data_IF_454520285427
#
_entry.id   IF_454520285427
#
_cell.length_a   1.000
_cell.length_b   1.000
_cell.length_c   1.000
_cell.angle_alpha   90.00
_cell.angle_beta   90.00
_cell.angle_gamma   90.00
#
_symmetry.space_group_name_H-M   'P 1'
#
loop_
_entity.id
_entity.type
_entity.pdbx_description
1 polymer ?
#
# COMPACT_ATOMS: atom_id res chain seq x y z
N UNK A 1 -5.27 16.11 -3.59
CA UNK A 1 -4.94 15.18 -2.54
C UNK A 1 -4.02 14.18 -2.90
N UNK A 2 -3.81 12.95 -2.00
CA UNK A 2 -2.44 12.24 -2.28
C UNK A 2 -3.13 10.77 -2.24
N UNK A 3 -2.27 9.70 -2.95
CA UNK A 3 -2.86 8.50 -3.02
C UNK A 3 -2.02 7.69 -2.21
N UNK A 4 -1.97 7.17 -1.50
CA UNK A 4 -0.87 5.78 -0.66
C UNK A 4 -1.66 4.46 -1.10
N UNK A 5 -1.04 3.51 -1.47
CA UNK A 5 -0.98 1.98 -1.31
C UNK A 5 -0.92 1.62 0.62
N UNK A 6 -1.88 0.88 1.15
CA UNK A 6 -2.02 0.45 2.28
C UNK A 6 -1.51 -1.09 1.88
N UNK A 7 -0.18 -1.09 3.03
CA UNK A 7 0.61 -2.47 2.83
C UNK A 7 0.21 -2.90 4.37
N UNK A 8 0.04 -4.59 4.52
CA UNK A 8 -0.07 -4.74 5.83
C UNK A 8 0.07 -5.82 6.18
N UNK A 9 0.39 -6.42 7.55
CA UNK A 9 0.66 -8.30 7.88
C UNK A 9 0.35 -8.48 9.70
N UNK A 10 -0.58 -9.08 9.59
CA UNK A 10 -1.32 -9.86 11.08
C UNK A 10 0.25 -10.39 11.77
N UNK A 11 1.13 -10.65 11.34
CA UNK A 11 2.49 -11.70 12.29
C UNK A 11 3.21 -11.08 11.39
N UNK A 12 4.54 -10.77 12.21
CA UNK A 12 5.48 -10.96 11.34
C UNK A 12 6.74 -11.81 10.65
N UNK A 13 5.91 -12.79 10.80
CA UNK A 13 6.48 -13.89 9.23
C UNK A 13 5.61 -13.67 8.18
N UNK A 14 4.38 -13.08 8.36
CA UNK A 14 3.34 -13.13 7.24
C UNK A 14 4.41 -11.94 6.07
N UNK A 15 4.22 -12.34 4.75
CA UNK A 15 4.71 -11.04 3.97
C UNK A 15 3.30 -10.00 4.11
N UNK A 16 3.92 -8.74 3.51
CA UNK A 16 3.21 -7.70 3.73
C UNK A 16 1.98 -7.60 2.54
N UNK A 17 0.97 -7.54 2.47
CA UNK A 17 -0.56 -7.57 1.42
C UNK A 17 -1.04 -6.24 1.63
N UNK A 18 -1.02 -6.15 0.47
CA UNK A 18 -2.15 -4.72 -0.02
C UNK A 18 -3.20 -4.96 0.69
N UNK A 19 -4.10 -4.07 1.56
CA UNK A 19 -4.94 -3.90 1.92
C UNK A 19 -6.51 -2.77 1.48
N UNK A 20 -5.56 -1.54 0.64
CA UNK A 20 -6.48 -0.52 0.24
C UNK A 20 -5.83 0.47 0.02
N UNK A 21 -6.18 1.21 -0.43
CA UNK A 21 -5.94 2.99 -1.10
C UNK A 21 -6.64 3.73 -0.30
N UNK A 22 -5.62 5.07 0.08
CA UNK A 22 -5.83 5.82 1.54
C UNK A 22 -5.83 7.24 -0.11
N UNK A 23 -6.92 8.13 0.26
CA UNK A 23 -6.73 9.43 -0.65
C UNK A 23 -6.87 10.48 0.29
N UNK A 24 -6.08 11.20 0.93
CA UNK A 24 -5.73 12.11 1.89
C UNK A 24 -5.04 13.50 1.56
N UNK A 25 -5.14 14.47 1.95
CA UNK A 25 -4.55 16.22 1.74
C UNK A 25 -2.76 15.62 2.40
N UNK A 26 -2.64 14.78 3.25
CA UNK A 26 -1.22 15.09 3.85
C UNK A 26 -0.57 13.92 4.18
N UNK A 27 0.46 13.43 4.67
CA UNK A 27 1.29 12.20 4.84
C UNK A 27 0.56 11.98 6.83
N UNK A 28 0.73 12.96 7.24
CA UNK A 28 0.37 13.15 8.32
C UNK A 28 -1.09 12.31 8.29
N UNK A 29 -2.21 12.58 8.10
CA UNK A 29 -3.49 12.69 7.87
C UNK A 29 -3.84 11.22 7.47
N UNK A 30 -2.61 10.49 6.40
CA UNK A 30 -3.02 9.26 6.04
C UNK A 30 -1.99 8.04 6.79
N UNK A 31 -1.53 8.34 7.83
CA UNK A 31 -1.35 7.52 9.08
C UNK A 31 -1.66 7.61 10.06
N UNK A 32 -2.57 8.56 10.19
CA UNK A 32 -3.98 9.10 11.26
C UNK A 32 -5.19 7.93 10.66
N UNK A 33 -4.95 8.31 9.51
CA UNK A 33 -6.08 7.36 8.93
C UNK A 33 -6.26 5.79 8.39
N UNK A 34 -4.48 5.74 8.38
CA UNK A 34 -4.17 3.89 7.91
C UNK A 34 -4.55 3.18 9.71
N UNK A 35 -4.36 4.03 10.72
CA UNK A 35 -4.78 3.23 12.05
C UNK A 35 -6.20 3.25 12.38
N UNK A 36 -6.85 4.45 12.23
CA UNK A 36 -8.02 4.32 12.58
C UNK A 36 -9.04 3.11 11.62
N UNK A 37 -8.21 3.41 10.49
CA UNK A 37 -9.21 2.34 9.78
C UNK A 37 -8.66 0.55 9.73
N UNK A 38 -7.41 0.40 9.83
CA UNK A 38 -6.74 -0.49 9.65
C UNK A 38 -6.00 -0.94 10.77
N UNK A 39 -6.05 -0.08 12.21
CA UNK A 39 -4.72 -0.43 13.01
C UNK A 39 -5.04 -1.27 13.93
N UNK A 40 -6.18 -2.03 14.24
CA UNK A 40 -6.82 -2.93 15.61
C UNK A 40 -6.40 -3.92 15.14
N UNK A 41 -6.28 -4.60 14.30
CA UNK A 41 -5.52 -6.34 13.77
C UNK A 41 -4.41 -6.50 12.92
N UNK A 42 -3.77 -5.26 13.24
CA UNK A 42 -2.44 -5.31 12.17
C UNK A 42 -0.99 -5.15 13.55
N UNK A 43 -0.18 -6.06 12.67
CA UNK A 43 0.82 -5.92 13.45
C UNK A 43 1.85 -4.85 12.77
N UNK A 44 1.80 -4.42 11.88
CA UNK A 44 2.66 -3.44 11.03
C UNK A 44 1.54 -3.65 9.62
N UNK A 45 1.93 -1.86 9.43
CA UNK A 45 1.15 -1.18 8.45
C UNK A 45 2.17 -0.40 7.67
N UNK A 46 1.81 -0.23 6.15
CA UNK A 46 3.22 0.26 5.38
C UNK A 46 2.46 1.06 4.55
N UNK A 47 2.52 2.79 4.56
CA UNK A 47 1.73 3.69 3.42
C UNK A 47 2.67 3.85 2.90
N UNK A 48 2.77 3.74 0.64
CA UNK A 48 3.57 3.97 0.03
C UNK A 48 2.66 5.23 -0.87
N UNK A 49 2.86 6.19 -0.46
CA UNK A 49 2.66 7.10 -1.74
C UNK A 49 2.85 6.71 -3.51
N UNK A 50 1.61 6.43 -3.97
CA UNK A 50 1.29 6.08 -5.28
C UNK A 50 2.18 7.08 -6.37
N UNK A 51 2.75 7.98 -5.96
CA UNK A 51 3.90 9.45 -7.03
C UNK A 51 5.27 8.50 -6.75
N UNK A 52 5.90 7.69 -5.59
CA UNK A 52 6.91 7.23 -5.72
C UNK A 52 6.88 5.75 -5.90
N UNK A 53 5.96 5.19 -6.62
CA UNK A 53 5.78 3.61 -7.24
C UNK A 53 5.99 3.78 -8.77
N UNK A 54 7.41 3.07 -8.66
CA UNK A 54 7.84 2.47 -10.33
C UNK A 54 6.88 0.87 -10.41
N UNK A 55 5.86 1.30 -11.65
CA UNK A 55 5.67 0.22 -12.17
C UNK A 55 6.25 -0.54 -12.90
N UNK A 56 6.34 -1.59 -12.67
CA UNK A 56 7.25 -2.50 -13.77
C UNK A 56 5.61 -3.59 -14.83
N UNK A 57 5.38 -2.61 -15.77
CA UNK A 57 4.29 -3.60 -16.74
C UNK A 57 4.97 -4.40 -17.49
N UNK A 58 4.39 -5.62 -17.69
CA UNK A 58 4.48 -6.74 -18.47
C UNK A 58 4.54 -6.81 -19.66
N UNK A 59 5.43 -6.36 -20.82
CA UNK A 59 4.91 -6.02 -22.28
C UNK A 59 4.26 -7.56 -22.70
N UNK A 60 2.74 -7.29 -22.80
CA UNK A 60 2.63 -8.12 -23.57
C UNK A 60 2.44 -8.18 -24.89
N UNK A 61 3.41 -9.57 -25.43
CA UNK A 61 3.95 -9.50 -26.62
C UNK A 61 5.94 -10.39 -26.80
N UNK A 62 6.12 -10.72 -25.97
CA UNK A 62 7.53 -11.46 -26.44
C UNK A 62 7.31 -12.96 -25.52
N UNK A 63 6.15 -13.60 -25.59
CA UNK A 63 5.88 -15.14 -26.08
C UNK A 63 6.00 -15.53 -26.93
N UNK A 64 7.12 -16.42 -27.16
CA UNK A 64 7.57 -16.68 -28.48
C UNK A 64 6.84 -17.37 -29.53
N UNK A 65 7.08 -17.03 -31.05
CA UNK A 65 6.93 -17.62 -32.23
C UNK A 65 7.75 -19.32 -32.13
#
# INVERSE_FOLDING_TARGET
MRRYLVFGRTEYAEPLKEQGVLSVESEQLARHQAVEEFGERWVELVLIPEAEIHWVVRAEGRDGA
#
